data_IF_745811526702
#
_entry.id   IF_745811526702
#
_cell.length_a   1.000
_cell.length_b   1.000
_cell.length_c   1.000
_cell.angle_alpha   90.00
_cell.angle_beta   90.00
_cell.angle_gamma   90.00
#
_symmetry.space_group_name_H-M   'P 1'
#
loop_
_entity.id
_entity.type
_entity.pdbx_description
1 polymer ?
#
# COMPACT_ATOMS: atom_id res chain seq x y z
N UNK A 1 -26.27 -25.35 -29.60
CA UNK A 1 -25.52 -24.10 -28.46
C UNK A 1 -26.18 -24.23 -27.49
N UNK A 2 -25.25 -24.96 -26.49
CA UNK A 2 -26.19 -25.12 -24.87
C UNK A 2 -25.87 -23.57 -24.33
N UNK A 3 -26.92 -22.73 -23.69
CA UNK A 3 -27.00 -21.68 -23.29
C UNK A 3 -26.09 -21.88 -21.66
N UNK A 4 -24.97 -21.81 -21.41
CA UNK A 4 -24.25 -22.06 -20.13
C UNK A 4 -25.36 -20.92 -18.85
N UNK A 5 -26.32 -21.75 -18.30
CA UNK A 5 -27.03 -21.12 -17.17
C UNK A 5 -25.76 -20.19 -16.51
N UNK A 6 -25.66 -19.04 -16.84
CA UNK A 6 -24.51 -18.15 -15.86
C UNK A 6 -25.30 -17.85 -14.52
N UNK A 7 -24.58 -18.96 -13.21
CA UNK A 7 -25.02 -18.33 -12.34
C UNK A 7 -25.20 -16.91 -11.96
N UNK A 8 -26.10 -16.73 -11.53
CA UNK A 8 -26.29 -14.77 -11.02
C UNK A 8 -25.68 -15.06 -9.45
N UNK A 9 -24.69 -14.26 -9.31
CA UNK A 9 -24.13 -14.12 -8.27
C UNK A 9 -23.40 -12.32 -8.12
N UNK A 10 -23.42 -12.45 -6.74
CA UNK A 10 -23.23 -10.97 -5.79
C UNK A 10 -21.83 -11.57 -5.48
N UNK A 11 -20.36 -10.97 -6.37
CA UNK A 11 -19.68 -11.71 -4.89
C UNK A 11 -18.37 -9.57 -4.49
N UNK A 12 -18.25 -10.50 -2.92
CA UNK A 12 -17.50 -9.58 -2.65
C UNK A 12 -16.36 -9.75 -2.44
N UNK A 13 -15.14 -8.53 -3.29
CA UNK A 13 -14.04 -8.88 -3.11
C UNK A 13 -13.27 -8.10 -2.60
N UNK A 14 -12.13 -8.47 -2.06
CA UNK A 14 -11.22 -7.08 -1.46
C UNK A 14 -9.94 -8.62 -1.59
N UNK A 15 -8.69 -6.99 -1.25
CA UNK A 15 -7.51 -7.75 -1.35
C UNK A 15 -6.56 -7.02 -0.19
N UNK A 16 -5.20 -7.14 -0.04
CA UNK A 16 -4.37 -6.09 0.45
C UNK A 16 -4.57 -6.05 1.72
N UNK A 17 -5.31 -6.65 2.75
CA UNK A 17 -5.56 -6.68 4.14
C UNK A 17 -4.38 -5.93 4.99
N UNK A 18 -3.27 -6.89 4.98
CA UNK A 18 -2.08 -6.50 5.24
C UNK A 18 -1.85 -6.93 7.09
N UNK A 19 -2.47 -7.97 7.01
CA UNK A 19 -2.79 -8.14 8.83
C UNK A 19 -1.36 -7.99 9.11
N UNK A 20 -0.98 -6.93 10.20
CA UNK A 20 0.31 -6.93 11.00
C UNK A 20 0.24 -6.09 12.48
N UNK A 21 0.40 -6.68 13.05
CA UNK A 21 0.27 -5.86 14.65
C UNK A 21 1.81 -4.98 15.36
N UNK A 22 3.15 -5.65 14.63
CA UNK A 22 4.20 -5.39 14.94
C UNK A 22 4.64 -4.28 14.18
N UNK A 23 3.86 -2.91 13.50
CA UNK A 23 4.32 -1.88 12.89
C UNK A 23 4.79 -1.27 14.10
N UNK A 24 5.87 -0.36 13.38
CA UNK A 24 6.81 0.59 14.77
C UNK A 24 5.22 1.96 14.99
N UNK A 25 5.57 2.16 16.24
CA UNK A 25 5.11 3.24 16.90
C UNK A 25 3.28 3.23 16.65
N UNK A 26 2.74 1.97 16.62
CA UNK A 26 1.47 1.58 16.31
C UNK A 26 1.36 0.45 17.08
N UNK A 27 0.28 1.13 18.71
CA UNK A 27 -0.16 -0.26 20.14
C UNK A 27 -0.39 -1.64 19.26
N UNK A 28 -0.14 -2.50 19.74
CA UNK A 28 -0.70 -3.70 19.11
C UNK A 28 -2.53 -3.70 19.12
N UNK A 29 -3.06 -3.44 20.57
CA UNK A 29 -3.96 -3.48 21.01
C UNK A 29 -5.02 -2.46 20.44
N UNK A 30 -4.53 -1.09 19.48
CA UNK A 30 -5.27 -0.17 18.89
C UNK A 30 -5.45 -1.45 17.09
N UNK A 31 -4.42 -1.86 17.06
CA UNK A 31 -3.98 -2.60 15.65
C UNK A 31 -4.82 -3.80 15.49
N UNK A 32 -5.04 -4.35 16.66
CA UNK A 32 -6.05 -5.48 16.55
C UNK A 32 -7.73 -5.02 16.60
N UNK A 33 -7.98 -4.13 17.20
CA UNK A 33 -9.46 -3.40 17.49
C UNK A 33 -9.73 -3.33 15.93
N UNK A 34 -8.72 -2.55 15.23
CA UNK A 34 -8.92 -1.86 13.75
C UNK A 34 -9.27 -3.43 12.40
N UNK A 35 -8.67 -4.72 12.65
CA UNK A 35 -9.07 -5.71 12.19
C UNK A 35 -10.28 -6.19 12.87
N UNK A 36 -10.82 -6.03 13.76
CA UNK A 36 -11.91 -6.41 14.18
C UNK A 36 -13.22 -5.88 13.82
N UNK A 37 -12.54 -4.28 13.46
CA UNK A 37 -13.69 -3.48 12.91
C UNK A 37 -13.83 -3.61 11.25
N UNK A 38 -12.82 -4.05 10.44
CA UNK A 38 -12.59 -4.58 9.60
C UNK A 38 -14.15 -5.87 9.13
N UNK A 39 -13.60 -6.84 10.00
CA UNK A 39 -14.19 -8.03 9.92
C UNK A 39 -15.81 -7.48 10.53
N UNK A 40 -16.16 -6.87 11.39
CA UNK A 40 -17.32 -6.39 11.56
C UNK A 40 -17.97 -5.91 10.48
N UNK A 41 -17.40 -4.73 9.89
CA UNK A 41 -17.90 -4.54 8.43
C UNK A 41 -17.75 -5.42 7.40
N UNK A 42 -17.08 -6.12 7.28
CA UNK A 42 -17.02 -7.22 5.86
C UNK A 42 -18.16 -8.34 6.42
N UNK A 43 -18.81 -8.51 7.93
CA UNK A 43 -19.96 -9.18 8.20
C UNK A 43 -21.41 -8.78 7.72
N UNK A 44 -20.83 -7.60 7.87
CA UNK A 44 -22.54 -6.40 7.69
C UNK A 44 -22.80 -6.68 5.95
N UNK A 45 -21.58 -6.27 5.28
CA UNK A 45 -21.64 -6.23 3.72
C UNK A 45 -21.95 -7.85 3.22
N UNK A 46 -21.45 -9.10 3.40
CA UNK A 46 -21.32 -10.22 3.06
C UNK A 46 -23.01 -10.79 3.18
N UNK A 47 -23.89 -9.81 3.86
CA UNK A 47 -25.27 -10.55 4.14
C UNK A 47 -25.85 -10.16 2.25
N UNK A 48 -25.49 -9.31 2.12
CA UNK A 48 -26.35 -8.81 0.57
C UNK A 48 -26.00 -9.91 -0.38
N UNK A 49 -24.47 -10.26 -0.10
CA UNK A 49 -23.84 -11.30 -1.35
C UNK A 49 -23.50 -12.48 -1.52
N UNK A 50 -23.31 -13.67 -2.50
CA UNK A 50 -23.70 -14.55 -2.35
C UNK A 50 -21.74 -15.29 -2.12
N UNK A 51 -20.99 -14.55 -2.58
CA UNK A 51 -19.82 -15.29 -2.46
C UNK A 51 -18.64 -13.96 -2.09
N UNK A 52 -17.52 -14.54 -1.31
CA UNK A 52 -16.30 -13.89 -1.01
C UNK A 52 -15.24 -14.10 -1.99
N UNK A 53 -14.36 -13.00 -2.20
CA UNK A 53 -12.95 -13.31 -2.51
C UNK A 53 -11.96 -12.35 -2.08
N UNK A 54 -10.95 -13.45 -1.43
CA UNK A 54 -10.14 -12.63 -0.74
C UNK A 54 -9.00 -12.37 -1.36
N UNK A 55 -8.49 -12.08 -2.36
CA UNK A 55 -7.63 -11.63 -3.31
C UNK A 55 -5.92 -11.29 -3.29
N UNK A 56 -5.15 -11.73 -2.15
CA UNK A 56 -4.23 -11.88 -1.86
C UNK A 56 -3.35 -10.73 -1.18
N UNK A 57 -2.34 -10.85 -0.46
CA UNK A 57 -1.73 -9.71 0.65
C UNK A 57 -2.68 -9.63 1.87
N UNK A 58 -3.40 -10.75 2.14
CA UNK A 58 -3.66 -10.93 3.25
C UNK A 58 -2.74 -10.65 4.66
N UNK A 59 -2.12 -10.98 4.57
CA UNK A 59 -0.87 -10.80 5.54
C UNK A 59 0.13 -9.48 4.96
N UNK A 60 1.24 -9.23 6.01
CA UNK A 60 1.92 -8.39 5.14
C UNK A 60 3.49 -8.90 5.40
N UNK A 61 3.51 -10.25 6.04
CA UNK A 61 4.90 -10.72 5.80
C UNK A 61 4.36 -11.81 6.48
N UNK A 62 5.45 -13.03 6.65
CA UNK A 62 5.17 -14.26 7.63
C UNK A 62 4.53 -13.75 8.79
N UNK A 63 3.59 -14.25 9.33
CA UNK A 63 2.83 -13.84 10.38
C UNK A 63 3.26 -14.10 11.25
N UNK A 64 2.79 -13.19 12.34
CA UNK A 64 3.38 -14.05 13.73
C UNK A 64 2.09 -14.73 14.42
N UNK A 65 2.28 -15.41 15.63
CA UNK A 65 1.01 -16.46 16.42
C UNK A 65 -0.64 -15.02 16.09
N UNK A 66 0.36 -14.28 17.09
CA UNK A 66 -0.80 -13.03 17.14
C UNK A 66 -1.65 -12.72 15.87
N UNK A 67 -1.10 -12.45 14.58
CA UNK A 67 -1.35 -12.45 13.21
C UNK A 67 -1.99 -13.27 12.49
N UNK A 68 -2.08 -14.65 13.02
CA UNK A 68 -2.72 -15.68 12.81
C UNK A 68 -3.42 -15.83 13.68
N UNK A 69 -4.04 -15.51 14.82
CA UNK A 69 -5.47 -15.40 15.58
C UNK A 69 -6.06 -14.42 15.02
N UNK A 70 -5.81 -13.04 14.86
CA UNK A 70 -6.45 -12.21 13.52
C UNK A 70 -6.93 -13.07 12.45
N UNK A 71 -6.48 -13.67 11.72
CA UNK A 71 -6.71 -14.57 10.36
C UNK A 71 -7.62 -15.50 10.79
N UNK A 72 -7.72 -16.39 11.93
CA UNK A 72 -8.54 -17.38 12.33
C UNK A 72 -10.08 -16.62 12.51
N UNK A 73 -9.57 -15.20 13.20
CA UNK A 73 -11.18 -14.59 13.52
C UNK A 73 -11.58 -14.23 11.75
N UNK A 74 -11.04 -13.47 11.34
CA UNK A 74 -11.61 -13.21 9.69
C UNK A 74 -12.60 -14.32 9.00
N UNK A 75 -11.44 -15.60 9.11
CA UNK A 75 -12.00 -16.93 8.83
C UNK A 75 -13.10 -17.69 9.34
N UNK A 76 -13.18 -16.82 10.59
CA UNK A 76 -14.49 -17.51 11.79
C UNK A 76 -15.70 -16.77 11.32
N UNK A 77 -15.36 -15.36 10.99
CA UNK A 77 -16.60 -14.70 11.06
C UNK A 77 -17.15 -14.77 9.20
N UNK A 78 -16.93 -15.52 8.43
CA UNK A 78 -17.38 -15.45 7.17
C UNK A 78 -18.39 -16.70 7.43
N UNK A 79 -19.99 -16.28 6.74
CA UNK A 79 -21.15 -17.02 6.55
C UNK A 79 -21.41 -17.52 5.21
N UNK A 80 -20.54 -17.10 3.88
CA UNK A 80 -21.04 -17.22 2.66
C UNK A 80 -19.92 -18.08 1.77
N UNK A 81 -19.82 -18.91 0.82
CA UNK A 81 -18.51 -19.34 0.39
C UNK A 81 -17.74 -18.70 0.08
N UNK A 82 -16.60 -18.69 0.28
CA UNK A 82 -15.19 -17.88 0.24
C UNK A 82 -14.23 -18.22 -0.32
N UNK A 83 -13.16 -18.12 -1.12
CA UNK A 83 -12.18 -18.10 -2.12
C UNK A 83 -11.17 -17.29 -1.50
N UNK A 84 -9.80 -17.84 -0.77
CA UNK A 84 -8.59 -17.35 -0.60
C UNK A 84 -7.44 -17.84 -1.64
N UNK A 85 -6.76 -16.92 -2.45
CA UNK A 85 -5.35 -17.12 -2.61
C UNK A 85 -4.50 -16.49 -2.33
N UNK A 86 -3.12 -16.52 -2.96
CA UNK A 86 -2.01 -15.60 -1.93
C UNK A 86 -1.97 -14.62 -3.39
N UNK A 87 -1.13 -13.36 -2.77
CA UNK A 87 -0.71 -12.38 -3.10
C UNK A 87 0.96 -12.27 -3.44
N UNK A 88 1.30 -11.51 -3.46
CA UNK A 88 3.07 -11.29 -3.17
C UNK A 88 3.57 -11.45 -1.75
N UNK A 89 3.11 -11.00 -1.25
CA UNK A 89 3.96 -11.33 0.63
C UNK A 89 3.46 -12.41 1.23
N UNK A 90 2.71 -13.49 0.68
CA UNK A 90 2.71 -14.87 0.81
C UNK A 90 3.72 -15.33 -0.07
N UNK A 91 4.04 -15.09 -0.90
CA UNK A 91 5.17 -16.33 -1.44
C UNK A 91 6.21 -16.02 -0.92
N UNK A 92 6.75 -17.56 -0.52
CA UNK A 92 7.68 -18.06 -0.24
C UNK A 92 8.91 -18.30 -0.85
N UNK A 93 8.82 -19.25 -1.92
CA UNK A 93 9.24 -19.82 -2.72
C UNK A 93 8.87 -20.29 -4.25
N UNK A 94 9.08 -20.02 -5.44
CA UNK A 94 8.32 -19.89 -6.61
C UNK A 94 6.88 -20.83 -6.39
N UNK A 95 7.01 -21.39 -6.11
CA UNK A 95 5.59 -22.49 -6.14
C UNK A 95 5.04 -22.73 -4.83
N UNK A 96 5.61 -22.11 -3.66
CA UNK A 96 5.27 -22.49 -2.15
C UNK A 96 4.30 -21.09 -1.67
N UNK A 97 3.43 -20.81 -1.34
CA UNK A 97 2.89 -19.93 -0.42
C UNK A 97 2.64 -20.12 0.80
N UNK A 98 2.74 -19.02 2.04
CA UNK A 98 2.19 -19.64 3.54
C UNK A 98 1.15 -19.94 3.39
N UNK A 99 -0.18 -19.82 2.35
CA UNK A 99 -1.13 -20.51 2.72
C UNK A 99 -1.27 -21.83 2.06
N UNK A 100 -0.50 -22.10 1.71
CA UNK A 100 -0.20 -23.96 1.21
C UNK A 100 -0.43 -24.78 2.81
N UNK A 101 0.44 -23.60 3.57
CA UNK A 101 0.61 -24.91 4.89
C UNK A 101 -0.64 -24.47 5.42
N UNK A 102 -1.99 -23.83 5.46
CA UNK A 102 -2.79 -22.90 5.83
C UNK A 102 -4.17 -23.38 5.51
N UNK A 103 -4.04 -24.00 4.08
CA UNK A 103 -4.92 -24.47 3.57
C UNK A 103 -5.90 -25.53 4.13
N UNK A 104 -5.44 -26.35 4.93
CA UNK A 104 -6.06 -27.23 5.92
C UNK A 104 -6.65 -26.59 7.02
N UNK A 105 -5.96 -25.94 7.84
CA UNK A 105 -6.63 -25.91 8.86
C UNK A 105 -7.97 -24.80 8.72
N UNK A 106 -7.61 -23.53 7.62
CA UNK A 106 -8.36 -22.77 7.34
C UNK A 106 -10.00 -23.74 6.72
N UNK A 107 -9.90 -24.77 6.31
CA UNK A 107 -10.62 -25.62 5.96
C UNK A 107 -11.81 -25.94 6.71
N UNK A 108 -10.66 -26.36 7.99
CA UNK A 108 -11.21 -26.97 9.40
C UNK A 108 -11.79 -26.54 9.91
N UNK A 109 -11.38 -25.23 10.02
CA UNK A 109 -12.14 -24.27 11.33
C UNK A 109 -13.51 -23.64 10.36
N UNK A 110 -13.42 -23.62 9.38
CA UNK A 110 -14.64 -23.08 8.66
C UNK A 110 -14.89 -23.76 6.83
N UNK A 111 -15.80 -24.42 6.65
CA UNK A 111 -15.76 -25.26 5.89
C UNK A 111 -16.56 -24.72 3.97
N UNK A 112 -17.05 -23.03 4.67
CA UNK A 112 -17.19 -22.02 3.61
C UNK A 112 -15.78 -21.80 2.78
N UNK A 113 -14.81 -21.87 3.69
CA UNK A 113 -13.44 -21.15 3.30
C UNK A 113 -12.42 -22.43 2.20
N UNK A 114 -12.07 -21.78 0.77
CA UNK A 114 -11.30 -22.62 0.13
C UNK A 114 -10.37 -21.99 0.38
N UNK A 115 -9.03 -22.41 0.73
CA UNK A 115 -7.66 -21.47 0.08
C UNK A 115 -6.77 -22.44 -1.14
N UNK A 116 -7.14 -21.78 -2.15
CA UNK A 116 -6.54 -22.19 -3.70
C UNK A 116 -5.18 -21.91 -3.68
N UNK A 117 -4.33 -22.47 -4.43
CA UNK A 117 -2.77 -22.27 -4.72
C UNK A 117 -2.32 -22.70 -5.82
N UNK A 118 -3.28 -22.94 -6.96
CA UNK A 118 -3.64 -23.10 -8.31
C UNK A 118 -4.40 -22.76 -9.22
N UNK A 119 -4.19 -22.78 -10.44
CA UNK A 119 -5.60 -22.14 -11.16
C UNK A 119 -6.58 -23.11 -11.12
N UNK A 120 -7.77 -22.21 -10.99
CA UNK A 120 -8.71 -22.65 -10.14
C UNK A 120 -10.04 -21.94 -11.36
N UNK A 121 -10.78 -22.71 -11.73
CA UNK A 121 -12.25 -22.30 -12.29
C UNK A 121 -13.62 -22.71 -11.64
N UNK A 122 -14.35 -21.42 -11.45
CA UNK A 122 -15.74 -21.53 -11.39
C UNK A 122 -16.77 -21.24 -12.19
N UNK A 123 -17.15 -22.06 -12.66
CA UNK A 123 -18.60 -21.42 -13.78
C UNK A 123 -17.55 -20.93 -15.05
N UNK A 124 -18.06 -19.64 -14.76
CA UNK A 124 -17.15 -18.35 -15.70
C UNK A 124 -16.23 -17.51 -15.46
N UNK A 125 -16.14 -17.85 -14.15
CA UNK A 125 -14.90 -17.77 -13.35
C UNK A 125 -13.79 -17.99 -13.28
N UNK A 126 -12.37 -16.94 -13.42
CA UNK A 126 -10.98 -17.96 -13.48
C UNK A 126 -10.38 -17.27 -11.92
N UNK A 127 -9.60 -17.83 -11.81
CA UNK A 127 -8.81 -17.80 -10.27
C UNK A 127 -7.18 -17.96 -10.45
N UNK A 128 -6.41 -16.85 -10.64
CA UNK A 128 -4.89 -17.04 -10.68
C UNK A 128 -4.24 -16.00 -9.68
N UNK A 129 -3.73 -17.44 -8.56
CA UNK A 129 -2.80 -16.79 -7.64
C UNK A 129 -1.77 -16.60 -8.25
N UNK A 130 -1.03 -15.40 -6.96
CA UNK A 130 0.33 -14.86 -7.50
C UNK A 130 0.93 -15.81 -7.93
N UNK A 131 1.65 -17.16 -7.14
CA UNK A 131 2.65 -17.65 -7.35
C UNK A 131 2.35 -18.46 -9.01
N UNK A 132 1.56 -18.73 -9.60
CA UNK A 132 0.94 -19.06 -10.58
C UNK A 132 1.18 -17.85 -12.03
N UNK A 133 1.39 -16.18 -11.41
CA UNK A 133 1.35 -15.29 -12.54
C UNK A 133 2.46 -15.68 -13.54
N UNK A 134 3.12 -15.53 -13.25
CA UNK A 134 4.18 -16.42 -14.58
C UNK A 134 3.73 -17.57 -15.15
N UNK A 135 3.59 -18.60 -15.01
CA UNK A 135 2.94 -19.29 -15.62
C UNK A 135 1.93 -19.33 -16.12
N UNK A 136 0.84 -18.28 -15.89
CA UNK A 136 0.05 -17.88 -16.74
C UNK A 136 0.34 -16.62 -17.51
N UNK A 137 1.49 -16.14 -17.86
CA UNK A 137 1.95 -15.36 -18.86
C UNK A 137 2.38 -15.93 -19.69
N UNK A 138 2.70 -17.08 -19.58
CA UNK A 138 3.56 -17.69 -20.78
C UNK A 138 2.31 -18.79 -21.93
N UNK A 139 1.36 -18.77 -20.86
CA UNK A 139 0.16 -19.25 -21.48
C UNK A 139 -1.09 -19.06 -20.95
N UNK A 140 -2.02 -18.03 -21.34
CA UNK A 140 -3.40 -17.26 -20.93
C UNK A 140 -3.98 -18.13 -21.66
N UNK A 141 -4.58 -18.93 -22.17
CA UNK A 141 -5.08 -19.24 -23.40
C UNK A 141 -5.93 -20.77 -22.46
N UNK A 142 -4.98 -20.81 -21.79
CA UNK A 142 -5.23 -22.19 -20.81
C UNK A 142 -7.02 -22.19 -19.70
N UNK A 143 -7.14 -21.02 -19.69
CA UNK A 143 -8.40 -20.14 -19.33
C UNK A 143 -9.25 -19.61 -20.19
N UNK A 144 -10.24 -19.82 -19.58
CA UNK A 144 -11.75 -19.53 -20.46
C UNK A 144 -12.44 -18.37 -19.88
N UNK A 145 -12.81 -18.65 -18.60
CA UNK A 145 -13.71 -17.27 -17.87
C UNK A 145 -14.07 -16.56 -18.89
N UNK A 146 -15.09 -15.17 -18.68
CA UNK A 146 -15.43 -14.29 -18.53
C UNK A 146 -14.73 -13.20 -17.84
N UNK A 147 -14.81 -13.63 -16.19
CA UNK A 147 -14.10 -12.91 -15.17
C UNK A 147 -12.43 -13.38 -14.50
N UNK A 148 -11.90 -12.79 -14.18
CA UNK A 148 -10.15 -13.35 -13.71
C UNK A 148 -10.51 -12.71 -12.20
N UNK A 149 -9.87 -13.40 -11.48
CA UNK A 149 -9.66 -12.67 -10.48
C UNK A 149 -8.20 -13.48 -9.80
N UNK A 150 -7.07 -12.63 -9.82
CA UNK A 150 -5.63 -12.24 -9.48
C UNK A 150 -5.33 -11.55 -8.51
N UNK A 151 -4.07 -11.44 -8.45
CA UNK A 151 -3.20 -10.45 -7.60
C UNK A 151 -1.87 -10.25 -8.57
N UNK A 152 -2.11 -8.91 -9.09
CA UNK A 152 -1.09 -8.64 -10.20
C UNK A 152 -0.53 -6.88 -9.90
N UNK A 153 0.38 -6.64 -9.67
CA UNK A 153 0.39 -4.76 -9.98
C UNK A 153 0.41 -4.42 -11.47
N UNK A 154 -0.60 -3.22 -11.54
CA UNK A 154 -0.58 -2.73 -12.56
C UNK A 154 0.36 -1.77 -12.73
N UNK A 155 -0.37 -0.79 -14.02
CA UNK A 155 1.11 0.81 -13.81
C UNK A 155 0.19 1.72 -13.03
N UNK A 156 1.35 2.66 -12.17
CA UNK A 156 0.79 4.38 -12.12
C UNK A 156 2.45 5.13 -12.34
N UNK A 157 2.39 5.27 -13.68
CA UNK A 157 3.08 6.26 -13.70
C UNK A 157 3.55 6.98 -13.01
N UNK A 158 4.76 7.90 -13.09
CA UNK A 158 5.94 7.09 -14.08
C UNK A 158 6.61 6.23 -12.84
N UNK A 159 6.03 5.96 -11.94
CA UNK A 159 6.53 5.18 -10.26
C UNK A 159 6.74 4.01 -10.11
N UNK A 160 5.24 3.29 -10.96
CA UNK A 160 4.93 1.87 -10.90
C UNK A 160 5.42 1.39 -12.09
N UNK A 161 5.41 0.69 -12.51
CA UNK A 161 5.40 -0.13 -13.76
C UNK A 161 4.92 -1.59 -13.63
N UNK A 162 4.04 -2.40 -14.48
CA UNK A 162 3.43 -3.04 -14.76
C UNK A 162 4.47 -4.78 -14.40
N UNK A 163 3.69 -5.58 -13.99
CA UNK A 163 4.76 -6.84 -13.62
C UNK A 163 4.43 -8.09 -14.72
N UNK A 164 3.07 -7.64 -15.56
CA UNK A 164 3.23 -8.54 -16.45
C UNK A 164 2.78 -7.45 -17.68
N UNK A 165 2.40 -8.03 -18.88
CA UNK A 165 1.88 -6.97 -20.06
C UNK A 165 0.69 -7.00 -19.35
N UNK A 166 -0.19 -6.11 -19.10
CA UNK A 166 -1.37 -5.73 -19.12
C UNK A 166 -2.25 -6.37 -19.96
N UNK A 167 -2.24 -6.18 -21.39
CA UNK A 167 -3.02 -6.69 -22.15
C UNK A 167 -2.51 -8.28 -22.57
N UNK A 168 -2.37 -8.69 -21.52
CA UNK A 168 -2.72 -10.42 -21.35
C UNK A 168 -3.96 -10.46 -20.85
N UNK A 169 -4.63 -9.52 -20.44
CA UNK A 169 -6.04 -9.63 -19.33
C UNK A 169 -7.23 -9.02 -20.28
N UNK A 170 -7.18 -8.31 -21.64
CA UNK A 170 -8.10 -7.80 -22.42
C UNK A 170 -9.05 -8.76 -22.85
N UNK A 171 -8.91 -10.29 -22.88
CA UNK A 171 -9.81 -11.20 -23.02
C UNK A 171 -10.62 -11.40 -21.94
N UNK A 172 -10.90 -11.05 -20.75
CA UNK A 172 -11.74 -11.06 -19.83
C UNK A 172 -12.40 -10.14 -20.13
N UNK A 173 -13.41 -9.57 -19.49
CA UNK A 173 -15.03 -8.78 -19.57
C UNK A 173 -14.57 -7.46 -18.05
N UNK A 174 -14.48 -8.43 -17.01
CA UNK A 174 -13.79 -7.96 -16.02
C UNK A 174 -12.19 -8.34 -15.37
N UNK A 175 -11.53 -7.84 -14.89
CA UNK A 175 -9.87 -8.85 -13.70
C UNK A 175 -10.73 -7.93 -12.36
N UNK A 176 -10.95 -8.74 -11.60
CA UNK A 176 -10.79 -7.80 -10.34
C UNK A 176 -9.58 -8.25 -9.25
N UNK A 177 -8.54 -7.56 -9.17
CA UNK A 177 -6.97 -7.59 -8.93
C UNK A 177 -6.21 -6.92 -7.46
N UNK A 178 -5.78 -7.83 -7.02
CA UNK A 178 -5.30 -7.28 -5.68
C UNK A 178 -3.66 -6.34 -5.83
N UNK A 179 -2.84 -5.83 -5.12
CA UNK A 179 -1.26 -5.40 -5.20
C UNK A 179 -1.46 -4.13 -5.33
N UNK A 180 -2.55 -3.12 -5.71
CA UNK A 180 -2.65 -1.83 -5.71
C UNK A 180 -3.39 -1.54 -4.76
N UNK A 181 -3.12 -0.48 -3.83
CA UNK A 181 -3.64 0.18 -2.88
C UNK A 181 -4.74 1.44 -2.42
N UNK A 182 -5.47 1.50 -3.96
CA UNK A 182 -6.09 2.47 -4.49
C UNK A 182 -7.14 2.04 -5.31
N UNK A 183 -8.29 2.01 -5.17
CA UNK A 183 -9.39 2.45 -6.08
C UNK A 183 -9.07 2.89 -6.94
N UNK A 184 -8.21 3.90 -6.95
CA UNK A 184 -8.45 5.42 -8.01
C UNK A 184 -7.51 4.57 -9.21
N UNK A 185 -6.35 3.49 -8.39
CA UNK A 185 -5.78 2.80 -9.34
C UNK A 185 -5.91 1.90 -10.83
N UNK A 186 -7.42 1.86 -10.76
CA UNK A 186 -7.98 0.98 -11.60
C UNK A 186 -7.92 1.40 -12.62
N UNK A 187 -7.73 0.32 -13.92
CA UNK A 187 -7.22 0.86 -15.08
C UNK A 187 -7.24 -0.55 -16.31
N UNK A 188 -7.93 -0.04 -17.67
CA UNK A 188 -8.44 -0.91 -18.59
C UNK A 188 -9.35 -1.76 -18.02
N UNK A 189 -9.84 -2.90 -18.10
CA UNK A 189 -10.66 -3.93 -17.54
C UNK A 189 -10.40 -4.39 -16.32
N UNK A 190 -8.87 -4.04 -15.62
CA UNK A 190 -8.73 -3.73 -14.23
C UNK A 190 -9.81 -3.38 -12.62
N UNK A 191 -9.77 -3.87 -12.19
CA UNK A 191 -10.45 -3.21 -10.79
C UNK A 191 -9.51 -3.48 -9.81
N UNK A 192 -9.18 -2.92 -8.94
CA UNK A 192 -8.18 -2.80 -7.65
C UNK A 192 -9.29 -2.62 -6.74
N UNK A 193 -9.65 -3.33 -5.46
CA UNK A 193 -10.43 -2.53 -4.29
C UNK A 193 -9.54 -1.50 -3.56
N UNK A 194 -8.69 -1.99 -3.11
CA UNK A 194 -7.54 -0.52 -2.81
C UNK A 194 -7.30 -1.85 -1.57
N UNK A 195 -6.67 -1.21 -1.16
CA UNK A 195 -5.97 -1.93 0.66
C UNK A 195 -7.66 -1.38 1.53
N UNK A 196 -8.11 -2.09 2.72
CA UNK A 196 -8.97 -1.93 3.29
C UNK A 196 -8.59 -1.45 4.49
N UNK A 197 -7.32 -1.43 5.17
CA UNK A 197 -6.49 -0.62 5.90
C UNK A 197 -5.07 -0.28 5.38
N UNK A 198 -4.88 1.04 5.92
CA UNK A 198 -4.00 1.78 5.93
C UNK A 198 -2.65 0.84 6.28
N UNK A 199 -1.78 0.86 5.65
CA UNK A 199 -0.85 0.03 5.56
C UNK A 199 0.51 1.15 6.05
N UNK A 200 0.24 2.35 5.72
CA UNK A 200 1.63 3.38 5.87
C UNK A 200 0.68 4.82 6.58
N UNK A 201 1.76 5.33 7.02
CA UNK A 201 1.07 6.47 7.35
C UNK A 201 0.60 7.96 6.84
N UNK A 202 -0.63 8.39 6.51
CA UNK A 202 -1.19 9.16 5.78
C UNK A 202 -1.29 10.62 6.40
N UNK A 203 -0.98 11.84 6.19
CA UNK A 203 -1.12 12.67 6.30
C UNK A 203 -2.90 13.47 6.34
N UNK A 204 -3.22 12.75 5.68
CA UNK A 204 -4.75 12.77 5.81
C UNK A 204 -5.48 11.50 5.57
N UNK A 205 -6.63 11.58 6.18
CA UNK A 205 -7.78 10.69 5.82
C UNK A 205 -7.51 10.23 4.63
N UNK A 206 -7.56 8.70 4.06
CA UNK A 206 -7.85 8.23 2.50
C UNK A 206 -8.94 7.36 2.62
N UNK A 207 -9.76 7.50 1.45
CA UNK A 207 -11.22 6.76 0.77
C UNK A 207 -10.27 5.43 1.13
N UNK A 208 -11.16 4.23 1.22
CA UNK A 208 -10.98 2.58 1.56
C UNK A 208 -11.96 1.87 1.55
N UNK A 209 -12.04 0.71 0.97
CA UNK A 209 -13.50 -0.18 0.37
C UNK A 209 -12.75 -1.69 0.42
N UNK A 210 -14.25 -1.96 -0.76
CA UNK A 210 -14.27 -3.22 -0.63
C UNK A 210 -14.93 -2.91 -2.59
N UNK A 211 -15.18 -4.13 -3.24
CA UNK A 211 -15.43 -4.81 -4.12
C UNK A 211 -17.03 -5.03 -3.82
N UNK A 212 -18.66 -4.43 -4.71
CA UNK A 212 -19.52 -5.76 -4.35
C UNK A 212 -19.85 -5.89 -5.93
N UNK A 213 -19.66 -7.10 -6.74
CA UNK A 213 -19.52 -6.88 -8.58
C UNK A 213 -20.63 -8.10 -8.45
N UNK A 214 -21.77 -8.02 -9.57
CA UNK A 214 -22.64 -8.50 -10.02
C UNK A 214 -22.63 -9.28 -11.38
N UNK A 215 -22.19 -10.48 -11.46
CA UNK A 215 -22.03 -10.89 -12.76
C UNK A 215 -23.08 -11.29 -13.40
N UNK A 216 -24.28 -11.01 -13.29
CA UNK A 216 -25.59 -10.85 -13.95
C UNK A 216 -24.96 -9.62 -14.78
N UNK A 217 -25.56 -8.53 -14.60
CA UNK A 217 -25.29 -6.99 -14.85
C UNK A 217 -23.50 -6.80 -15.46
N UNK A 218 -22.59 -7.33 -15.06
CA UNK A 218 -21.17 -6.94 -15.10
C UNK A 218 -21.10 -5.68 -14.66
N UNK A 219 -21.82 -5.36 -13.43
CA UNK A 219 -21.37 -4.47 -12.74
C UNK A 219 -21.05 -4.57 -11.32
N UNK A 220 -20.18 -3.20 -10.64
CA UNK A 220 -19.72 -3.47 -9.34
C UNK A 220 -20.03 -2.10 -8.74
N UNK A 221 -19.96 -2.12 -7.25
CA UNK A 221 -20.09 -1.02 -6.67
C UNK A 221 -18.97 -0.80 -5.59
N UNK A 222 -18.15 0.34 -5.87
CA UNK A 222 -17.36 0.17 -4.83
C UNK A 222 -17.46 0.48 -3.34
N UNK A 223 -17.85 -0.33 -2.13
CA UNK A 223 -18.41 0.10 -0.90
C UNK A 223 -17.27 0.82 -0.10
N UNK A 224 -17.39 2.21 0.49
CA UNK A 224 -16.54 2.85 0.98
C UNK A 224 -16.88 2.23 2.88
N UNK A 225 -15.14 1.66 3.66
CA UNK A 225 -15.46 1.50 4.48
C UNK A 225 -14.96 2.41 5.48
N UNK A 226 -15.19 2.60 6.63
CA UNK A 226 -15.57 3.33 8.03
C UNK A 226 -14.55 2.31 8.95
N UNK A 227 -12.94 2.58 9.19
CA UNK A 227 -11.68 2.25 9.57
C UNK A 227 -11.24 2.73 10.31
N UNK A 228 -10.35 2.57 11.43
CA UNK A 228 -9.37 3.37 12.27
C UNK A 228 -8.26 3.09 10.96
N UNK A 229 -7.41 4.21 10.95
CA UNK A 229 -6.26 4.87 10.19
C UNK A 229 -5.14 5.24 10.59
N UNK A 230 -4.18 4.79 10.17
CA UNK A 230 -2.50 5.38 10.39
C UNK A 230 -2.61 7.14 9.49
N UNK A 231 -2.22 8.04 11.01
CA UNK A 231 -1.80 9.47 10.25
C UNK A 231 -0.95 9.57 11.04
N UNK A 232 -0.43 10.76 10.20
CA UNK A 232 1.26 12.03 10.56
C UNK A 232 0.80 12.83 10.16
N UNK A 233 1.17 13.85 11.23
CA UNK A 233 0.76 15.50 11.74
C UNK A 233 2.08 15.76 11.76
N UNK A 234 2.62 17.04 11.05
CA UNK A 234 3.51 17.53 11.76
C UNK A 234 3.18 18.81 12.33
N UNK A 235 3.92 19.16 13.58
CA UNK A 235 3.88 20.43 14.50
C UNK A 235 4.93 20.71 14.92
N UNK A 236 5.00 21.87 15.57
CA UNK A 236 5.79 22.95 16.20
C UNK A 236 6.48 22.18 17.51
N UNK A 237 7.25 22.12 17.94
CA UNK A 237 8.10 22.04 19.17
C UNK A 237 7.27 22.80 20.43
N UNK A 238 6.74 21.71 21.24
CA UNK A 238 5.91 22.57 22.12
C UNK A 238 4.32 22.32 22.09
N UNK A 239 3.78 22.38 20.95
CA UNK A 239 2.72 22.02 20.72
C UNK A 239 2.32 20.49 21.17
N UNK A 240 0.95 20.14 21.51
CA UNK A 240 0.45 19.00 22.19
C UNK A 240 0.26 18.04 21.43
N UNK A 241 0.65 16.68 21.43
CA UNK A 241 0.63 15.58 20.65
C UNK A 241 -0.59 14.77 21.10
N UNK A 242 -2.23 15.06 20.92
CA UNK A 242 -3.09 14.75 21.75
C UNK A 242 -3.36 13.08 20.64
N UNK A 243 -3.63 12.03 22.06
CA UNK A 243 -3.78 10.86 21.81
C UNK A 243 -4.95 10.74 20.58
N UNK A 244 -5.25 10.18 19.82
CA UNK A 244 -6.26 9.61 19.33
C UNK A 244 -7.43 8.99 19.35
N UNK A 245 -8.68 9.55 19.52
CA UNK A 245 -9.55 7.89 20.18
C UNK A 245 -9.81 6.79 19.09
N UNK A 246 -10.08 7.24 17.42
CA UNK A 246 -9.97 6.64 16.14
C UNK A 246 -9.16 5.97 15.94
N UNK A 247 -8.35 7.23 14.68
CA UNK A 247 -6.99 6.97 14.43
C UNK A 247 -5.63 7.15 14.98
N UNK A 248 -4.89 5.84 14.93
CA UNK A 248 -3.77 6.33 15.44
C UNK A 248 -2.82 7.32 14.64
N UNK A 249 -2.19 8.91 15.21
CA UNK A 249 -1.71 9.59 14.59
C UNK A 249 -0.10 9.68 15.42
N UNK A 250 0.73 9.87 15.00
CA UNK A 250 2.16 10.33 14.96
C UNK A 250 2.50 11.08 14.32
N UNK A 251 3.46 11.74 14.92
CA UNK A 251 3.82 13.05 14.61
C UNK A 251 5.37 13.37 13.99
N UNK A 252 5.51 14.40 13.28
CA UNK A 252 6.70 14.84 12.85
C UNK A 252 6.72 16.58 13.51
N UNK A 253 7.63 16.15 14.50
CA UNK A 253 7.99 17.59 14.90
C UNK A 253 9.21 18.33 14.60
N UNK A 254 8.92 19.85 14.34
CA UNK A 254 9.90 20.57 13.73
C UNK A 254 10.36 21.72 15.40
N UNK A 255 11.25 21.82 14.99
CA UNK A 255 11.59 22.89 16.04
C UNK A 255 13.15 23.02 15.54
N UNK A 256 13.81 24.24 16.50
CA UNK A 256 15.32 24.50 16.32
C UNK A 256 16.18 23.14 17.31
N UNK A 257 17.39 23.29 17.28
CA UNK A 257 18.01 22.06 17.74
C UNK A 257 18.01 22.06 19.53
N UNK A 258 17.75 23.24 20.13
CA UNK A 258 17.16 23.39 21.50
C UNK A 258 15.95 22.57 21.86
N UNK A 259 15.08 23.31 21.40
CA UNK A 259 13.82 22.76 21.25
C UNK A 259 13.53 21.45 21.09
N UNK A 260 13.92 20.70 19.92
CA UNK A 260 14.04 19.21 19.79
C UNK A 260 15.00 18.34 20.91
N UNK A 261 15.91 19.06 21.37
CA UNK A 261 16.81 18.38 21.79
C UNK A 261 16.20 18.34 23.58
N UNK A 262 15.18 19.08 24.08
CA UNK A 262 14.64 18.77 25.25
C UNK A 262 13.45 18.39 25.34
N UNK A 263 13.13 17.63 24.15
CA UNK A 263 11.65 17.06 23.92
C UNK A 263 11.79 15.73 24.62
N UNK A 264 11.47 14.73 25.54
CA UNK A 264 11.04 13.94 26.21
C UNK A 264 10.61 12.82 24.48
N UNK A 265 11.40 11.61 24.90
CA UNK A 265 11.37 10.73 23.99
C UNK A 265 9.54 10.16 24.19
N UNK A 266 8.41 9.85 23.02
CA UNK A 266 7.11 8.97 23.03
C UNK A 266 7.10 8.50 21.74
N UNK A 267 6.71 7.71 22.26
CA UNK A 267 6.02 6.32 20.81
C UNK A 267 5.50 7.35 20.04
N UNK A 268 4.84 8.45 19.92
CA UNK A 268 3.83 9.06 19.12
C UNK A 268 4.85 10.18 18.49
N UNK A 269 6.22 10.23 18.77
CA UNK A 269 7.19 10.77 17.81
C UNK A 269 7.86 9.69 16.70
N UNK A 270 7.38 10.10 15.67
CA UNK A 270 8.17 9.29 14.42
C UNK A 270 9.25 9.79 14.29
N UNK A 271 9.80 11.40 14.02
CA UNK A 271 10.75 12.03 13.54
C UNK A 271 11.10 13.58 14.31
N UNK A 272 12.45 14.07 14.56
CA UNK A 272 12.49 15.59 14.73
C UNK A 272 13.23 16.19 13.44
N UNK A 273 12.23 16.76 13.77
CA UNK A 273 13.15 17.92 11.99
C UNK A 273 13.19 19.02 12.53
N UNK A 274 14.71 19.52 12.25
CA UNK A 274 15.61 20.75 12.66
C UNK A 274 15.34 21.37 11.28
N UNK A 275 14.23 22.51 11.86
CA UNK A 275 14.18 23.68 10.90
C UNK A 275 15.30 24.35 10.57
N UNK A 276 15.54 24.60 9.32
CA UNK A 276 16.64 25.16 9.12
C UNK A 276 15.67 26.30 8.58
N UNK A 277 16.11 27.53 9.45
CA UNK A 277 16.00 28.97 8.94
C UNK A 277 17.03 29.48 8.28
N UNK A 278 16.37 28.81 6.89
CA UNK A 278 16.44 29.83 5.84
C UNK A 278 16.54 31.35 5.60
N UNK A 279 16.11 32.02 6.48
CA UNK A 279 16.25 33.46 6.43
C UNK A 279 17.44 34.00 5.21
N UNK A 280 18.08 33.40 4.49
CA UNK A 280 18.82 34.08 3.70
C UNK A 280 18.79 33.03 2.42
N UNK A 281 17.28 33.48 1.72
CA UNK A 281 17.07 32.98 0.38
C UNK A 281 18.48 33.78 -0.33
N UNK A 282 19.44 33.20 -0.85
CA UNK A 282 20.41 33.46 -2.38
C UNK A 282 19.79 34.04 -2.96
N UNK A 283 19.75 35.52 -2.98
CA UNK A 283 18.90 36.17 -3.95
C UNK A 283 19.89 36.20 -5.68
N UNK A 284 19.81 34.57 -6.06
CA UNK A 284 20.85 34.85 -7.29
C UNK A 284 20.19 35.42 -8.50
N UNK A 285 20.82 36.18 -8.76
CA UNK A 285 20.46 37.25 -10.19
C UNK A 285 20.80 36.05 -11.12
N UNK A 286 20.04 35.56 -12.06
CA UNK A 286 20.58 34.92 -13.42
C UNK A 286 21.68 35.03 -14.08
N UNK A 287 22.05 36.48 -13.76
CA UNK A 287 22.97 37.28 -14.96
C UNK A 287 24.42 37.16 -14.01
N UNK A 288 24.32 36.87 -12.54
CA UNK A 288 25.61 36.55 -11.74
C UNK A 288 26.75 35.55 -12.33
N UNK A 289 28.26 36.08 -12.32
CA UNK A 289 28.50 34.94 -12.62
C UNK A 289 29.41 33.68 -11.42
N UNK A 290 29.70 32.31 -11.65
CA UNK A 290 29.75 31.39 -10.71
C UNK A 290 30.57 31.85 -9.26
N UNK A 291 31.74 32.91 -9.74
CA UNK A 291 32.70 33.26 -8.46
C UNK A 291 31.40 34.12 -7.50
N UNK A 292 30.74 35.18 -8.45
CA UNK A 292 29.55 35.98 -7.26
C UNK A 292 28.82 35.21 -6.85
N UNK A 293 28.09 33.73 -7.20
CA UNK A 293 27.05 33.20 -6.84
C UNK A 293 28.16 32.40 -5.39
N UNK A 294 29.40 31.87 -5.55
CA UNK A 294 29.96 31.23 -4.52
C UNK A 294 30.32 32.14 -3.60
N UNK A 295 30.64 33.81 -3.73
CA UNK A 295 30.78 34.71 -2.54
C UNK A 295 29.86 34.97 -2.04
N UNK A 296 29.16 35.20 -2.35
CA UNK A 296 27.46 35.12 -1.98
C UNK A 296 27.19 33.69 -1.10
N UNK A 297 27.22 32.77 -1.22
CA UNK A 297 27.03 31.44 -0.59
C UNK A 297 28.08 31.79 0.54
N UNK A 298 29.62 31.82 0.66
CA UNK A 298 30.19 31.80 1.40
C UNK A 298 29.86 32.76 2.36
N UNK A 299 29.64 33.98 2.03
CA UNK A 299 29.41 35.35 2.86
C UNK A 299 28.17 35.14 3.32
N UNK A 300 27.25 35.02 2.86
CA UNK A 300 26.01 34.97 3.54
C UNK A 300 25.32 33.65 4.52
N UNK A 301 25.43 32.68 3.51
CA UNK A 301 25.13 30.95 3.84
C UNK A 301 26.30 30.43 5.10
N UNK A 302 27.61 30.69 4.87
CA UNK A 302 28.29 29.95 5.99
C UNK A 302 29.07 31.22 6.30
N UNK A 303 28.81 32.47 6.65
CA UNK A 303 28.83 33.43 6.92
C UNK A 303 30.93 33.59 7.26
N UNK A 304 31.22 33.33 6.62
CA UNK A 304 32.86 33.12 6.61
C UNK A 304 33.04 34.71 6.66
N UNK A 305 34.86 34.91 7.22
CA UNK A 305 35.28 36.33 6.98
C UNK A 305 35.43 36.58 5.35
N UNK A 306 35.82 37.69 5.52
CA UNK A 306 35.96 38.58 3.79
C UNK A 306 37.29 37.78 3.76
N UNK A 307 38.18 37.30 4.23
CA UNK A 307 39.73 37.42 3.88
C UNK A 307 39.30 35.86 3.53
N UNK A 308 39.00 35.09 4.20
CA UNK A 308 38.32 33.25 3.90
C UNK A 308 38.08 33.62 2.81
N UNK A 309 36.99 34.34 2.22
CA UNK A 309 35.99 34.16 1.31
C UNK A 309 36.57 34.55 -0.27
N UNK A 310 37.95 35.54 -0.01
CA UNK A 310 38.86 35.82 -0.99
C UNK A 310 39.79 34.91 -1.32
N UNK A 311 40.48 33.90 0.00
CA UNK A 311 41.41 32.83 -0.58
C UNK A 311 40.50 31.75 -1.14
N UNK A 312 39.47 31.28 -0.80
CA UNK A 312 38.62 30.11 -1.50
C UNK A 312 38.33 30.78 -3.11
N UNK A 313 37.91 31.93 -3.63
CA UNK A 313 38.08 32.60 -4.66
C UNK A 313 38.76 32.20 -5.17
N UNK A 314 40.19 32.43 -4.78
CA UNK A 314 41.24 32.80 -5.66
C UNK A 314 41.75 31.33 -5.94
N UNK A 315 41.45 30.00 -5.13
CA UNK A 315 41.69 28.87 -5.26
C UNK A 315 40.50 28.34 -6.72
N UNK A 316 39.09 28.52 -6.67
CA UNK A 316 38.40 28.70 -7.44
C UNK A 316 38.84 29.64 -9.08
N UNK A 317 39.04 30.21 -8.65
CA UNK A 317 39.39 31.14 -10.08
C UNK A 317 40.89 30.33 -10.61
N UNK A 318 42.02 29.66 -9.88
CA UNK A 318 43.10 29.22 -10.37
C UNK A 318 42.92 27.61 -10.85
N UNK A 319 41.64 27.13 -10.28
CA UNK A 319 41.34 25.75 -10.96
C UNK A 319 39.94 26.03 -12.43
N UNK A 320 39.16 27.14 -12.29
CA UNK A 320 38.79 27.31 -13.38
C UNK A 320 39.34 27.78 -14.89
N UNK A 321 40.83 28.36 -14.59
CA UNK A 321 41.64 28.77 -15.69
C UNK A 321 42.13 27.63 -16.15
N UNK A 322 42.45 26.51 -15.40
CA UNK A 322 42.99 25.13 -16.07
C UNK A 322 41.71 24.13 -16.82
N UNK A 323 40.41 24.50 -16.57
CA UNK A 323 39.95 23.44 -17.21
C UNK A 323 39.28 24.17 -18.88
N UNK A 324 39.70 25.60 -18.55
CA UNK A 324 39.23 26.13 -20.06
C UNK A 324 40.79 25.81 -21.08
N UNK A 325 41.46 25.28 -20.85
CA UNK A 325 42.73 25.20 -21.44
C UNK A 325 43.12 23.81 -21.98
N UNK A 326 42.26 22.90 -21.60
CA UNK A 326 42.13 21.16 -22.23
C UNK A 326 41.00 21.30 -23.06
#
# INVERSE_FOLDING_TARGET
MGAFCTIKMKILFTADIHIKLGQKNVPIEWAKQRYETFITQLSVIQKDCDMIVLGGDVFDRMPTMDELEVYFDLVSSIRIPCIIYAGNHEALKKDTTFFSYLKRSTNRLNKLVEVIDDFHTIDNMDFVPYNKLKEFEKNPSMLRGDILFTHVRGEIPPHVKAEVDLTLFDKWKVVLAGDLHSYENSQRNILYPGSPCTTSFHRNVVDTGVIVFDTDTGKHTWVKLTLPQLLRKTIQAGEDMPATDYHHTIYEIEGDMAELGALADSSLIDKKVVKRETDTALILDPKMTIQEEVREYLSYILQLSDSTVEDVLQVLNNNMEKIVVE
#
